data_IF_547367304864
#
_entry.id   IF_547367304864
#
_cell.length_a   1.000
_cell.length_b   1.000
_cell.length_c   1.000
_cell.angle_alpha   90.00
_cell.angle_beta   90.00
_cell.angle_gamma   90.00
#
_symmetry.space_group_name_H-M   'P 1'
#
loop_
_entity.id
_entity.type
_entity.pdbx_description
1 polymer ?
#
# COMPACT_ATOMS: atom_id res chain seq x y z
N UNK A 1 -48.09 -12.87 -32.93
CA UNK A 1 -46.71 -13.52 -33.20
C UNK A 1 -45.99 -12.19 -32.90
N UNK A 2 -45.71 -11.10 -33.49
CA UNK A 2 -44.60 -9.80 -33.29
C UNK A 2 -44.64 -10.00 -31.73
N UNK A 3 -45.47 -9.95 -30.30
CA UNK A 3 -45.12 -9.75 -29.06
C UNK A 3 -44.08 -11.18 -28.19
N UNK A 4 -44.47 -12.15 -29.11
CA UNK A 4 -43.63 -13.07 -28.72
C UNK A 4 -42.10 -13.31 -28.64
N UNK A 5 -41.52 -12.93 -29.79
CA UNK A 5 -40.29 -12.43 -29.92
C UNK A 5 -39.39 -11.54 -29.07
N UNK A 6 -40.07 -10.75 -28.98
CA UNK A 6 -39.67 -9.66 -27.81
C UNK A 6 -39.49 -10.12 -26.51
N UNK A 7 -40.35 -10.64 -26.02
CA UNK A 7 -40.26 -11.27 -24.60
C UNK A 7 -38.91 -12.52 -24.45
N UNK A 8 -38.71 -13.31 -26.08
CA UNK A 8 -37.78 -14.48 -25.96
C UNK A 8 -36.14 -13.30 -26.26
N UNK A 9 -36.31 -12.71 -26.71
CA UNK A 9 -35.20 -11.66 -27.05
C UNK A 9 -34.38 -10.96 -25.53
N UNK A 10 -35.88 -10.53 -24.79
CA UNK A 10 -35.42 -10.26 -23.15
C UNK A 10 -34.83 -10.98 -22.20
N UNK A 11 -35.16 -12.15 -22.32
CA UNK A 11 -35.12 -13.12 -21.83
C UNK A 11 -33.14 -13.87 -22.16
N UNK A 12 -33.11 -13.77 -22.99
CA UNK A 12 -31.66 -14.40 -23.61
C UNK A 12 -30.50 -12.75 -23.09
N UNK A 13 -31.16 -12.05 -23.18
CA UNK A 13 -29.67 -11.11 -22.55
C UNK A 13 -29.94 -10.61 -21.61
N UNK A 14 -30.78 -11.22 -20.77
CA UNK A 14 -30.77 -11.68 -19.11
C UNK A 14 -29.52 -13.02 -18.57
N UNK A 15 -30.02 -14.18 -19.67
CA UNK A 15 -28.79 -15.23 -19.40
C UNK A 15 -27.44 -14.98 -20.05
N UNK A 16 -27.38 -13.80 -20.46
CA UNK A 16 -25.92 -13.63 -21.05
C UNK A 16 -25.12 -12.51 -20.41
N UNK A 17 -26.14 -11.80 -19.66
CA UNK A 17 -25.55 -11.26 -18.39
C UNK A 17 -25.05 -11.73 -17.41
N UNK A 18 -25.42 -13.32 -16.82
CA UNK A 18 -25.26 -14.23 -15.80
C UNK A 18 -23.89 -14.68 -15.98
N UNK A 19 -23.21 -15.01 -17.18
CA UNK A 19 -22.28 -15.48 -17.50
C UNK A 19 -20.82 -14.92 -18.11
N UNK A 20 -20.72 -14.07 -17.32
CA UNK A 20 -19.73 -12.98 -17.80
C UNK A 20 -18.15 -13.92 -16.04
N UNK A 21 -18.28 -15.02 -16.78
CA UNK A 21 -17.50 -15.75 -15.84
C UNK A 21 -15.79 -15.42 -16.05
N UNK A 22 -15.28 -14.36 -15.23
CA UNK A 22 -13.62 -13.84 -15.36
C UNK A 22 -13.60 -15.25 -14.81
N UNK A 23 -11.91 -15.25 -15.32
CA UNK A 23 -11.54 -16.51 -14.92
C UNK A 23 -10.43 -15.74 -14.07
N UNK A 24 -9.70 -15.85 -12.83
CA UNK A 24 -8.68 -14.70 -12.17
C UNK A 24 -7.34 -14.97 -12.68
N UNK A 25 -6.53 -13.91 -12.91
CA UNK A 25 -5.65 -13.91 -13.17
C UNK A 25 -4.57 -14.39 -12.81
N UNK A 26 -4.79 -14.60 -11.18
CA UNK A 26 -3.37 -14.89 -10.32
C UNK A 26 -3.50 -16.85 -9.79
N UNK A 27 -4.97 -17.23 -9.94
CA UNK A 27 -5.21 -18.52 -9.27
C UNK A 27 -5.48 -20.05 -10.27
N UNK A 28 -6.57 -19.13 -11.55
CA UNK A 28 -7.21 -19.41 -12.70
C UNK A 28 -8.58 -20.19 -12.40
N UNK A 29 -8.72 -19.79 -11.10
CA UNK A 29 -10.47 -20.23 -10.77
C UNK A 29 -11.39 -18.93 -11.16
N UNK A 30 -12.61 -19.91 -11.47
CA UNK A 30 -13.49 -18.95 -11.60
C UNK A 30 -14.28 -18.77 -11.03
N UNK A 31 -14.41 -16.84 -11.03
CA UNK A 31 -14.82 -15.90 -10.07
C UNK A 31 -16.56 -15.51 -10.77
N UNK A 32 -17.49 -15.83 -10.18
CA UNK A 32 -18.81 -15.33 -10.55
C UNK A 32 -18.83 -13.84 -10.39
N UNK A 33 -17.66 -13.04 -10.03
CA UNK A 33 -17.99 -11.19 -10.49
C UNK A 33 -16.75 -11.06 -11.97
N UNK A 34 -17.53 -9.87 -12.35
CA UNK A 34 -16.55 -9.59 -12.98
C UNK A 34 -15.32 -9.05 -12.79
N UNK A 35 -15.04 -9.16 -11.10
CA UNK A 35 -13.77 -9.03 -10.77
C UNK A 35 -12.34 -9.42 -11.42
N UNK A 36 -11.34 -8.42 -11.89
CA UNK A 36 -9.82 -9.37 -12.54
C UNK A 36 -9.37 -10.62 -11.18
N UNK A 37 -9.63 -10.36 -10.07
CA UNK A 37 -9.23 -11.60 -8.89
C UNK A 37 -10.02 -11.96 -8.49
N UNK A 38 -9.98 -13.29 -8.09
CA UNK A 38 -10.83 -13.48 -6.18
C UNK A 38 -10.13 -13.10 -5.14
N UNK A 39 -11.49 -13.52 -4.53
CA UNK A 39 -11.40 -12.39 -2.71
C UNK A 39 -9.93 -13.39 -2.06
N UNK A 40 -9.53 -14.13 -2.16
CA UNK A 40 -8.52 -14.99 -1.58
C UNK A 40 -7.36 -14.84 -2.09
N UNK A 41 -6.95 -14.57 -3.58
CA UNK A 41 -5.80 -14.07 -4.22
C UNK A 41 -5.60 -12.65 -3.82
N UNK A 42 -6.88 -11.53 -3.48
CA UNK A 42 -7.07 -10.42 -3.46
C UNK A 42 -6.28 -10.17 -1.86
N UNK A 43 -6.99 -11.03 -1.41
CA UNK A 43 -6.20 -10.64 0.01
C UNK A 43 -4.79 -10.87 0.39
N UNK A 44 -4.51 -12.30 0.16
CA UNK A 44 -3.33 -12.53 0.05
C UNK A 44 -1.70 -11.98 -0.59
N UNK A 45 -2.42 -11.11 -2.06
CA UNK A 45 -2.04 -10.10 -2.67
C UNK A 45 -1.60 -8.69 -1.82
N UNK A 46 -2.72 -8.23 -0.98
CA UNK A 46 -2.48 -6.84 0.41
C UNK A 46 -1.87 -7.17 1.63
N UNK A 47 -1.67 -8.89 1.80
CA UNK A 47 -0.82 -9.21 3.09
C UNK A 47 0.63 -9.00 2.62
N UNK A 48 0.77 -9.54 1.34
CA UNK A 48 2.05 -9.58 0.70
C UNK A 48 3.08 -7.55 0.74
N UNK A 49 1.99 -6.87 -0.18
CA UNK A 49 2.08 -6.02 -0.35
C UNK A 49 1.98 -5.14 0.89
N UNK A 50 1.48 -5.48 1.73
CA UNK A 50 1.53 -4.59 3.25
C UNK A 50 2.86 -5.31 4.05
N UNK A 51 3.24 -6.24 3.84
CA UNK A 51 4.79 -6.51 4.66
C UNK A 51 5.61 -5.90 3.98
N UNK A 52 5.94 -5.96 2.42
CA UNK A 52 6.67 -4.83 1.86
C UNK A 52 6.98 -3.31 2.15
N UNK A 53 5.47 -2.90 2.53
CA UNK A 53 5.66 -1.27 2.26
C UNK A 53 6.32 -1.56 3.85
N UNK A 54 5.19 -2.12 5.01
CA UNK A 54 6.01 -1.89 6.74
C UNK A 54 7.31 -2.41 6.44
N UNK A 55 7.95 -3.29 6.08
CA UNK A 55 9.57 -3.77 5.78
C UNK A 55 10.41 -2.39 5.44
N UNK A 56 9.82 -2.15 4.17
CA UNK A 56 10.47 -0.82 3.19
C UNK A 56 10.40 0.30 4.62
N UNK A 57 9.31 0.92 5.01
CA UNK A 57 9.27 2.16 5.82
C UNK A 57 10.15 1.91 7.28
N UNK A 58 9.78 0.69 7.86
CA UNK A 58 10.88 0.70 8.94
C UNK A 58 12.62 0.40 8.67
N UNK A 59 12.96 0.50 7.51
CA UNK A 59 14.62 0.59 6.85
C UNK A 59 14.62 1.97 6.78
N UNK A 60 14.12 2.97 6.45
CA UNK A 60 13.70 3.99 6.07
C UNK A 60 13.86 4.90 7.69
N UNK A 61 13.06 4.44 8.22
CA UNK A 61 12.76 5.43 9.61
C UNK A 61 14.55 4.87 10.61
N UNK A 62 14.88 3.52 10.47
CA UNK A 62 16.12 3.14 10.87
C UNK A 62 17.51 4.02 10.45
N UNK A 63 17.08 3.54 8.71
CA UNK A 63 18.30 4.57 8.33
C UNK A 63 17.98 5.75 9.04
N UNK A 64 16.87 6.26 8.48
CA UNK A 64 17.09 7.99 9.96
C UNK A 64 17.67 8.36 11.18
N UNK A 65 17.38 7.73 11.61
CA UNK A 65 17.23 7.21 13.14
C UNK A 65 18.91 6.98 13.25
N UNK A 66 19.86 6.11 12.66
CA UNK A 66 20.92 5.95 12.71
C UNK A 66 21.86 7.01 12.04
N UNK A 67 21.74 7.34 10.94
CA UNK A 67 21.81 8.97 10.51
C UNK A 67 22.02 10.65 11.51
N UNK A 68 20.91 10.60 12.41
CA UNK A 68 20.71 11.57 13.26
C UNK A 68 21.07 11.07 14.69
N UNK A 69 21.93 9.64 14.91
CA UNK A 69 22.33 9.42 15.71
C UNK A 69 23.96 9.69 16.03
N UNK A 70 24.33 8.93 15.13
CA UNK A 70 25.27 9.69 13.91
C UNK A 70 25.99 11.51 14.31
N UNK A 71 24.76 11.78 13.72
CA UNK A 71 25.14 13.53 13.77
C UNK A 71 25.25 13.69 14.80
N UNK A 72 24.23 13.40 15.98
CA UNK A 72 24.31 13.95 17.50
C UNK A 72 25.17 13.21 18.02
N UNK A 73 25.65 12.34 18.09
CA UNK A 73 27.05 12.26 18.36
C UNK A 73 28.56 12.59 18.21
N UNK A 74 28.65 13.13 16.25
CA UNK A 74 29.38 14.06 15.80
C UNK A 74 29.23 15.82 16.74
N UNK A 75 28.08 16.23 16.67
CA UNK A 75 27.58 17.74 17.93
C UNK A 75 28.33 17.67 19.21
N UNK A 76 27.93 16.17 19.79
CA UNK A 76 28.34 16.45 20.92
C UNK A 76 30.16 16.62 21.39
N UNK A 77 30.63 15.53 20.51
CA UNK A 77 32.25 15.39 20.79
C UNK A 77 33.23 16.37 19.83
N UNK A 78 32.62 16.58 19.08
CA UNK A 78 33.41 17.89 18.63
C UNK A 78 33.32 19.46 18.61
N UNK A 79 31.81 19.25 19.66
CA UNK A 79 31.27 20.90 19.70
C UNK A 79 31.03 21.63 18.73
N UNK A 80 30.80 21.04 17.79
CA UNK A 80 31.00 21.82 16.15
C UNK A 80 29.25 22.96 16.36
N UNK A 81 29.44 24.35 16.60
CA UNK A 81 28.34 25.21 16.22
C UNK A 81 28.18 25.24 14.60
N UNK A 82 26.34 25.44 14.76
CA UNK A 82 25.78 24.88 13.75
C UNK A 82 26.40 25.51 12.32
N UNK A 83 26.49 27.02 12.62
CA UNK A 83 27.10 27.78 11.64
C UNK A 83 28.63 27.43 10.86
N UNK A 84 29.45 26.36 11.66
CA UNK A 84 30.71 25.92 11.60
C UNK A 84 30.82 24.63 10.91
N UNK A 85 29.27 24.17 11.76
CA UNK A 85 29.57 22.31 10.89
C UNK A 85 29.60 22.03 9.33
N UNK A 86 30.14 21.03 8.97
CA UNK A 86 30.91 20.78 7.91
C UNK A 86 29.62 20.19 7.40
N UNK A 87 29.53 20.48 5.91
CA UNK A 87 28.72 20.53 5.04
C UNK A 87 27.70 19.04 5.02
N UNK A 88 28.98 18.15 5.54
CA UNK A 88 28.56 16.85 5.73
C UNK A 88 27.47 16.45 6.92
N UNK A 89 27.90 16.92 7.11
CA UNK A 89 27.26 17.09 9.03
C UNK A 89 26.25 17.72 8.99
N UNK A 90 25.39 18.70 8.38
CA UNK A 90 24.68 19.61 8.03
C UNK A 90 23.42 18.34 7.30
N UNK A 91 23.83 17.85 5.72
CA UNK A 91 23.44 17.10 5.23
C UNK A 91 22.97 16.06 5.95
N UNK A 92 23.70 15.37 6.53
CA UNK A 92 23.34 14.18 7.41
C UNK A 92 22.03 14.27 8.24
N UNK A 93 21.93 15.88 8.93
CA UNK A 93 20.84 15.67 9.90
C UNK A 93 19.45 16.68 9.22
N UNK A 94 19.80 16.63 7.89
CA UNK A 94 18.50 17.39 7.03
C UNK A 94 17.84 15.88 6.56
N UNK A 95 18.74 15.50 6.18
CA UNK A 95 18.24 13.66 5.66
C UNK A 95 17.99 12.65 6.38
N UNK A 96 18.60 12.91 7.70
CA UNK A 96 18.28 12.06 8.65
C UNK A 96 16.75 12.03 9.07
N UNK A 97 16.35 13.79 9.34
CA UNK A 97 15.40 14.16 9.70
C UNK A 97 14.05 14.12 8.71
N UNK A 98 14.59 14.21 7.71
CA UNK A 98 13.72 13.84 6.57
C UNK A 98 13.04 12.33 6.00
N UNK A 99 14.04 11.71 6.34
CA UNK A 99 14.28 10.15 6.51
C UNK A 99 13.16 9.89 7.57
N UNK A 100 13.42 10.02 8.87
CA UNK A 100 12.52 9.91 9.97
C UNK A 100 11.13 10.23 9.80
N UNK A 101 11.33 12.02 9.60
CA UNK A 101 9.98 12.46 9.85
C UNK A 101 8.69 11.70 8.32
N UNK A 102 9.49 11.27 7.07
CA UNK A 102 8.67 10.96 6.10
C UNK A 102 8.68 9.59 6.32
N UNK A 103 9.82 8.85 7.00
CA UNK A 103 9.18 7.20 7.29
C UNK A 103 7.94 7.05 8.19
N UNK A 104 8.07 7.95 9.53
CA UNK A 104 6.77 7.95 10.03
C UNK A 104 5.48 8.38 9.54
N UNK A 105 5.60 9.24 8.65
CA UNK A 105 4.43 9.70 8.20
C UNK A 105 4.38 9.01 7.05
N UNK A 106 4.96 7.86 6.05
CA UNK A 106 4.78 6.88 5.17
C UNK A 106 4.33 5.87 6.04
N UNK A 107 4.31 5.45 7.61
CA UNK A 107 4.09 4.54 8.26
C UNK A 107 2.48 4.38 8.50
N UNK A 108 2.10 6.13 8.83
CA UNK A 108 0.97 6.60 9.57
C UNK A 108 0.20 6.11 8.17
N UNK A 109 0.52 6.24 7.26
CA UNK A 109 -0.81 6.68 5.79
C UNK A 109 -0.57 5.34 5.67
N UNK A 110 0.31 4.12 5.76
CA UNK A 110 0.35 3.03 5.50
C UNK A 110 -0.94 2.24 6.71
N UNK A 111 -0.50 2.62 7.90
CA UNK A 111 -1.53 2.05 8.75
C UNK A 111 -2.82 2.78 8.92
N UNK A 112 -3.62 3.84 8.49
CA UNK A 112 -4.54 4.23 7.90
C UNK A 112 -5.24 3.85 6.78
N UNK A 113 -4.66 3.72 5.90
CA UNK A 113 -5.03 2.80 4.49
C UNK A 113 -5.58 1.17 5.27
N UNK A 114 -4.82 1.13 6.04
CA UNK A 114 -5.16 -0.66 6.42
C UNK A 114 -6.34 -0.93 7.18
N UNK A 115 -6.53 0.59 8.25
CA UNK A 115 -7.58 0.39 8.76
C UNK A 115 -9.05 0.75 8.26
N UNK A 116 -8.72 1.64 7.69
CA UNK A 116 -9.64 2.19 6.81
C UNK A 116 -9.93 1.32 5.57
N UNK A 117 -9.66 0.36 5.15
CA UNK A 117 -9.69 -0.61 4.06
C UNK A 117 -10.28 -1.81 4.16
N UNK A 118 -9.53 -1.66 5.71
CA UNK A 118 -9.97 -3.31 6.22
C UNK A 118 -11.15 -3.37 7.20
N UNK A 119 -11.93 -2.24 7.11
CA UNK A 119 -13.21 -2.25 8.04
C UNK A 119 -14.11 -2.54 6.99
N UNK A 120 -14.07 -2.44 6.04
CA UNK A 120 -14.83 -2.62 4.65
C UNK A 120 -14.80 -3.85 4.23
N UNK A 121 -13.89 -4.64 4.87
CA UNK A 121 -14.36 -6.52 4.38
C UNK A 121 -14.69 -6.71 5.93
N UNK A 122 -15.09 -6.59 6.66
CA UNK A 122 -15.33 -6.91 7.98
C UNK A 122 -16.80 -6.45 8.48
N UNK A 123 -17.41 -5.49 7.78
CA UNK A 123 -18.75 -5.49 7.70
C UNK A 123 -19.54 -6.62 6.91
N UNK A 124 -19.48 -7.84 7.27
CA UNK A 124 -20.50 -8.19 7.15
C UNK A 124 -21.23 -8.53 8.68
#
# INVERSE_FOLDING_TARGET
>A
MERDNAMLRASNHRLLAELDMGVCLYCGQETVDAKKACQPCRESLAAKIWKRQMRTYGIFIALGMLMLVYAYFQFTSHHYNIGDAPLLLKLATVLGGLGLMGGLFGLALAVFFNIWHGRSAAAK
#
